data_IF_866171066522
#
_entry.id   IF_866171066522
#
_cell.length_a   1.000
_cell.length_b   1.000
_cell.length_c   1.000
_cell.angle_alpha   90.00
_cell.angle_beta   90.00
_cell.angle_gamma   90.00
#
_symmetry.space_group_name_H-M   'P 1'
#
loop_
_entity.id
_entity.type
_entity.pdbx_description
1 polymer ?
#
# COMPACT_ATOMS: atom_id res chain seq x y z
N UNK A 1 2.54 51.41 69.19
CA UNK A 1 4.16 51.67 69.80
C UNK A 1 4.77 51.67 67.90
N UNK A 2 5.12 52.52 67.42
CA UNK A 2 6.18 53.43 66.90
C UNK A 2 6.86 52.87 65.84
N UNK A 3 6.70 52.98 64.87
CA UNK A 3 7.09 54.69 64.38
C UNK A 3 8.38 54.74 64.31
N UNK A 4 8.72 55.34 63.15
CA UNK A 4 9.69 55.73 62.81
C UNK A 4 11.26 54.78 62.12
N UNK A 5 11.20 54.99 60.73
CA UNK A 5 12.26 55.44 60.19
C UNK A 5 11.93 55.66 59.09
N UNK A 6 11.93 57.24 58.69
CA UNK A 6 11.69 57.64 57.33
C UNK A 6 13.01 58.84 56.95
N UNK A 7 13.12 59.00 55.79
CA UNK A 7 14.63 59.96 55.25
C UNK A 7 15.56 59.16 54.94
N UNK A 8 16.00 59.58 53.62
CA UNK A 8 16.11 60.03 52.56
C UNK A 8 17.13 59.65 51.64
N UNK A 9 16.75 59.94 50.13
CA UNK A 9 17.84 60.28 49.27
C UNK A 9 17.78 60.10 48.10
N UNK A 10 16.83 61.22 47.17
CA UNK A 10 16.24 61.21 45.75
C UNK A 10 17.55 61.53 45.42
N UNK A 11 18.20 60.82 44.36
CA UNK A 11 19.68 60.60 43.90
C UNK A 11 19.81 60.94 42.52
N UNK A 12 19.53 61.77 41.47
CA UNK A 12 19.45 61.25 40.06
C UNK A 12 20.56 61.10 39.49
N UNK A 13 20.01 60.02 38.34
CA UNK A 13 20.25 60.26 36.82
C UNK A 13 20.48 59.26 35.78
N UNK A 14 19.16 59.75 35.14
CA UNK A 14 19.18 58.75 33.79
C UNK A 14 20.25 58.39 33.00
N UNK A 15 20.17 57.30 32.30
CA UNK A 15 20.71 56.94 31.54
C UNK A 15 21.78 56.09 31.17
N UNK A 16 21.32 55.10 30.78
CA UNK A 16 21.96 53.30 29.73
C UNK A 16 20.74 53.07 29.20
N UNK A 17 20.52 53.91 28.02
CA UNK A 17 20.14 53.13 26.87
C UNK A 17 21.02 52.22 26.03
N UNK A 18 20.50 50.94 25.77
CA UNK A 18 21.07 50.02 24.94
C UNK A 18 20.75 48.54 24.92
N UNK A 19 20.41 48.37 24.06
CA UNK A 19 20.59 46.90 23.39
C UNK A 19 20.79 45.89 23.95
N UNK A 20 19.53 44.80 24.42
CA UNK A 20 20.20 43.35 24.04
C UNK A 20 18.86 42.77 24.01
N UNK A 21 17.82 42.94 23.43
CA UNK A 21 16.53 41.93 23.55
C UNK A 21 15.83 41.69 21.63
N UNK A 22 16.78 41.25 21.23
CA UNK A 22 16.75 40.56 19.86
C UNK A 22 17.28 39.67 19.72
N UNK A 23 16.66 38.10 18.92
CA UNK A 23 16.84 36.82 18.30
C UNK A 23 16.91 35.96 19.33
N UNK A 24 15.53 35.41 19.89
CA UNK A 24 15.68 33.98 19.86
C UNK A 24 13.61 33.65 18.92
N UNK A 25 13.74 33.71 18.04
CA UNK A 25 13.04 33.45 16.68
C UNK A 25 13.13 31.79 16.71
N UNK A 26 12.10 30.84 17.18
CA UNK A 26 12.03 29.56 17.18
C UNK A 26 11.93 29.15 15.70
N UNK A 27 12.75 28.59 15.02
CA UNK A 27 13.08 27.73 13.48
C UNK A 27 11.91 26.66 13.80
N UNK A 28 10.74 27.18 13.54
CA UNK A 28 9.48 26.19 13.76
C UNK A 28 9.53 25.79 12.13
N UNK A 29 10.80 24.97 11.87
CA UNK A 29 10.18 24.06 10.52
C UNK A 29 9.08 23.32 10.55
N UNK A 30 8.77 23.60 9.25
CA UNK A 30 7.29 22.43 9.13
C UNK A 30 8.10 21.18 8.58
N UNK A 31 7.32 20.31 9.37
CA UNK A 31 7.48 18.89 8.82
C UNK A 31 6.39 18.61 7.94
N UNK A 32 6.34 18.65 6.77
CA UNK A 32 5.38 18.36 6.23
C UNK A 32 5.20 16.66 6.64
N UNK A 33 3.82 16.03 6.61
CA UNK A 33 3.30 14.59 6.59
C UNK A 33 3.91 13.91 5.24
N UNK A 34 4.85 13.03 5.64
CA UNK A 34 5.27 11.80 4.59
C UNK A 34 4.07 11.20 4.13
N UNK A 35 3.33 11.19 2.83
CA UNK A 35 2.13 10.99 2.04
C UNK A 35 2.40 9.64 1.17
N UNK A 36 2.08 8.53 2.62
CA UNK A 36 2.29 7.01 1.43
C UNK A 36 1.47 6.88 0.48
N UNK A 37 1.20 7.30 -0.61
CA UNK A 37 0.31 7.37 -1.97
C UNK A 37 0.13 5.77 -2.39
N UNK A 38 -1.02 5.11 -2.41
CA UNK A 38 -0.96 3.78 -3.00
C UNK A 38 -1.43 4.01 -4.59
N UNK A 39 -0.65 3.37 -5.44
CA UNK A 39 -0.68 3.19 -7.03
C UNK A 39 -1.98 2.46 -7.14
N UNK A 40 -2.50 2.66 -7.73
CA UNK A 40 -3.32 1.99 -8.35
C UNK A 40 -3.41 1.60 -9.70
N UNK A 41 -3.28 0.07 -10.41
CA UNK A 41 -2.78 -0.77 -11.51
C UNK A 41 -3.58 -1.64 -11.85
N UNK A 42 -3.85 -1.55 -13.64
CA UNK A 42 -4.78 -2.06 -14.30
C UNK A 42 -4.81 -3.74 -14.99
N UNK A 43 -3.36 -4.02 -14.17
CA UNK A 43 -3.08 -5.48 -14.17
C UNK A 43 -2.16 -6.01 -12.94
N UNK A 44 -2.87 -7.19 -11.76
CA UNK A 44 -2.57 -8.24 -11.42
C UNK A 44 -1.60 -9.13 -12.10
N UNK A 45 -0.67 -9.22 -11.86
CA UNK A 45 0.26 -10.52 -12.02
C UNK A 45 0.37 -11.44 -10.74
N UNK A 46 0.26 -12.58 -11.78
CA UNK A 46 -0.07 -14.18 -10.61
C UNK A 46 0.71 -14.97 -11.19
N UNK A 47 1.71 -15.48 -9.95
CA UNK A 47 2.29 -16.80 -10.41
C UNK A 47 1.43 -18.00 -9.83
N UNK A 48 1.58 -19.12 -10.71
CA UNK A 48 0.80 -20.42 -10.48
C UNK A 48 1.46 -21.44 -10.57
N UNK A 49 1.89 -22.75 -9.48
CA UNK A 49 1.95 -23.54 -9.76
C UNK A 49 1.42 -24.64 -10.00
N UNK A 50 1.74 -25.95 -10.66
CA UNK A 50 0.99 -26.77 -10.64
C UNK A 50 1.93 -27.98 -9.91
N UNK A 51 1.42 -28.57 -9.06
CA UNK A 51 1.68 -29.27 -7.62
C UNK A 51 2.22 -30.73 -8.43
N UNK A 52 1.95 -31.08 -9.60
CA UNK A 52 1.93 -32.40 -10.01
C UNK A 52 2.72 -32.68 -10.99
N UNK A 53 3.15 -31.19 -12.11
CA UNK A 53 4.23 -31.32 -12.72
C UNK A 53 5.44 -30.48 -12.42
N UNK A 54 5.09 -29.93 -11.18
CA UNK A 54 6.19 -28.46 -10.94
C UNK A 54 6.26 -27.57 -11.53
N UNK A 55 5.84 -27.27 -12.39
CA UNK A 55 5.98 -26.29 -13.72
C UNK A 55 5.13 -25.01 -12.90
N UNK A 56 6.23 -23.85 -12.53
CA UNK A 56 5.47 -22.23 -12.53
C UNK A 56 5.40 -21.76 -13.46
N UNK A 57 4.28 -21.04 -13.87
CA UNK A 57 3.53 -20.06 -14.89
C UNK A 57 3.34 -18.82 -14.14
N UNK A 58 4.04 -17.90 -15.08
CA UNK A 58 3.39 -16.21 -14.64
C UNK A 58 2.07 -16.01 -16.17
N UNK A 59 1.44 -15.12 -15.10
CA UNK A 59 0.36 -14.92 -16.01
C UNK A 59 -0.50 -13.28 -15.67
N UNK A 60 -0.60 -12.53 -16.39
CA UNK A 60 -1.40 -11.77 -16.17
C UNK A 60 -2.94 -11.55 -16.18
N UNK A 61 -3.15 -10.62 -15.11
CA UNK A 61 -5.10 -10.73 -15.40
C UNK A 61 -5.44 -9.42 -15.25
N UNK A 62 -6.49 -8.57 -16.21
CA UNK A 62 -6.90 -7.47 -15.77
C UNK A 62 -7.73 -7.21 -14.49
N UNK A 63 -7.84 -6.43 -14.29
CA UNK A 63 -8.45 -5.85 -13.06
C UNK A 63 -10.10 -6.28 -13.36
N UNK A 64 -10.47 -6.90 -12.57
CA UNK A 64 -12.22 -7.63 -13.21
C UNK A 64 -12.57 -8.34 -14.04
N UNK A 65 -11.52 -9.18 -14.44
CA UNK A 65 -11.40 -10.20 -15.73
C UNK A 65 -10.87 -11.43 -14.92
N UNK A 66 -11.71 -12.75 -15.20
CA UNK A 66 -11.42 -13.58 -15.19
C UNK A 66 -10.23 -14.48 -16.14
N UNK A 67 -9.27 -14.84 -15.12
CA UNK A 67 -8.38 -15.98 -15.90
C UNK A 67 -8.14 -17.14 -15.25
N UNK A 68 -8.42 -18.41 -16.05
CA UNK A 68 -8.24 -20.09 -15.79
C UNK A 68 -6.81 -20.34 -15.46
N UNK A 69 -6.26 -20.76 -14.62
CA UNK A 69 -4.72 -21.32 -13.93
C UNK A 69 -5.58 -23.05 -13.61
N UNK A 70 -4.93 -23.89 -14.51
CA UNK A 70 -5.90 -25.23 -14.29
C UNK A 70 -7.37 -25.15 -14.15
N UNK A 71 -7.14 -25.79 -12.46
CA UNK A 71 -9.06 -26.06 -12.14
C UNK A 71 -9.18 -24.44 -11.80
N UNK A 72 -8.51 -23.40 -11.44
CA UNK A 72 -8.62 -22.36 -10.57
C UNK A 72 -9.06 -21.20 -11.30
N UNK A 73 -10.11 -20.28 -11.51
CA UNK A 73 -10.55 -19.22 -11.98
C UNK A 73 -10.28 -17.87 -11.25
N UNK A 74 -9.39 -16.85 -11.21
CA UNK A 74 -8.42 -16.25 -10.44
C UNK A 74 -8.82 -14.81 -11.23
N UNK A 75 -9.63 -13.72 -10.52
CA UNK A 75 -10.50 -12.84 -10.37
C UNK A 75 -10.24 -11.75 -9.43
N UNK A 76 -9.01 -10.68 -10.25
CA UNK A 76 -8.84 -9.86 -9.00
C UNK A 76 -9.91 -8.13 -9.74
N UNK A 77 -9.90 -7.85 -8.37
CA UNK A 77 -10.87 -7.02 -8.07
C UNK A 77 -10.16 -5.86 -8.05
N UNK A 78 -8.74 -5.11 -7.37
CA UNK A 78 -7.97 -4.07 -6.98
C UNK A 78 -6.26 -4.80 -7.02
N UNK A 79 -5.52 -3.94 -8.02
CA UNK A 79 -4.28 -4.14 -7.30
C UNK A 79 -3.45 -2.96 -6.83
N UNK A 80 -2.97 -2.27 -6.21
CA UNK A 80 -1.89 -1.87 -5.62
C UNK A 80 -0.60 -2.35 -5.60
N UNK A 81 0.18 -1.22 -5.92
CA UNK A 81 1.73 -1.21 -5.68
C UNK A 81 2.33 0.27 -4.87
N UNK A 82 3.96 0.34 -4.70
CA UNK A 82 4.59 1.73 -3.97
C UNK A 82 5.24 1.85 -4.69
N UNK A 83 5.23 3.07 -4.67
CA UNK A 83 6.65 4.12 -5.51
C UNK A 83 8.07 3.06 -5.32
N UNK A 84 8.95 3.32 -6.19
CA UNK A 84 10.32 3.07 -5.36
C UNK A 84 10.88 3.07 -4.38
N UNK A 85 10.79 4.56 -3.81
CA UNK A 85 11.10 4.99 -2.74
C UNK A 85 10.61 4.77 -1.38
N UNK A 86 9.69 4.15 -1.04
CA UNK A 86 9.32 3.30 -0.18
C UNK A 86 9.02 1.47 -0.10
N UNK A 87 9.15 0.77 0.69
CA UNK A 87 9.59 -0.46 0.90
C UNK A 87 8.20 -1.48 0.22
N UNK A 88 8.51 -1.77 -1.00
CA UNK A 88 7.93 -2.95 -1.81
C UNK A 88 6.62 -3.28 -0.97
N UNK A 89 5.26 -2.72 -1.16
CA UNK A 89 3.86 -3.77 -0.82
C UNK A 89 3.02 -3.71 -1.47
N UNK A 90 2.96 -5.23 -2.20
CA UNK A 90 1.94 -5.16 -3.39
C UNK A 90 0.75 -5.82 -3.08
N UNK A 91 -0.26 -5.07 -3.04
CA UNK A 91 -1.55 -6.70 -2.19
C UNK A 91 -2.47 -6.01 -3.42
N UNK A 92 -3.00 -7.24 -3.82
CA UNK A 92 -4.37 -7.35 -4.61
C UNK A 92 -5.63 -7.90 -3.61
N UNK A 93 -7.21 -7.38 -4.00
CA UNK A 93 -7.99 -8.19 -3.65
C UNK A 93 -8.59 -9.26 -4.60
N UNK A 94 -8.83 -10.26 -4.08
CA UNK A 94 -8.79 -11.46 -5.45
C UNK A 94 -9.97 -12.91 -4.88
N UNK A 95 -10.75 -13.27 -5.72
CA UNK A 95 -11.61 -13.84 -5.74
C UNK A 95 -11.02 -15.18 -6.49
N UNK A 96 -11.08 -16.53 -6.12
CA UNK A 96 -10.49 -17.52 -6.87
C UNK A 96 -11.72 -18.60 -6.09
N UNK A 97 -12.02 -19.32 -7.27
CA UNK A 97 -13.15 -19.76 -7.35
C UNK A 97 -12.35 -21.58 -8.13
N UNK A 98 -12.87 -22.29 -8.02
CA UNK A 98 -12.25 -24.12 -8.42
C UNK A 98 -13.46 -24.30 -9.15
N UNK A 99 -12.39 -25.08 -10.40
CA UNK A 99 -13.95 -25.74 -11.11
C UNK A 99 -13.59 -27.50 -10.89
N UNK A 100 -14.84 -28.02 -10.03
CA UNK A 100 -14.61 -29.29 -9.77
C UNK A 100 -14.84 -30.08 -11.15
N UNK A 101 -14.75 -31.49 -10.30
CA UNK A 101 -14.85 -32.90 -11.46
C UNK A 101 -16.38 -32.70 -11.62
N UNK A 102 -17.18 -32.59 -11.36
CA UNK A 102 -18.67 -32.39 -11.74
C UNK A 102 -19.21 -31.30 -12.33
N UNK A 103 -17.89 -29.85 -12.93
CA UNK A 103 -18.19 -29.19 -13.42
C UNK A 103 -18.90 -28.20 -12.68
N UNK A 104 -19.11 -27.55 -11.41
CA UNK A 104 -19.29 -26.91 -10.46
C UNK A 104 -18.36 -26.14 -10.36
N UNK A 105 -18.62 -24.69 -10.18
CA UNK A 105 -18.11 -23.46 -10.10
C UNK A 105 -18.11 -23.37 -8.30
N UNK A 106 -16.97 -23.47 -7.85
CA UNK A 106 -17.54 -22.82 -6.05
C UNK A 106 -16.09 -21.96 -5.67
N UNK A 107 -16.61 -20.86 -4.95
CA UNK A 107 -15.33 -19.93 -4.40
C UNK A 107 -14.96 -21.00 -3.17
N UNK A 108 -13.28 -21.08 -3.16
CA UNK A 108 -12.61 -21.52 -2.38
C UNK A 108 -11.80 -20.09 -1.65
N UNK A 109 -11.22 -19.06 -2.10
CA UNK A 109 -10.90 -18.12 -0.99
C UNK A 109 -11.64 -16.12 -2.34
N UNK A 110 -11.71 -15.83 -0.61
CA UNK A 110 -11.94 -14.11 -1.38
C UNK A 110 -10.96 -13.57 -0.28
N UNK A 111 -10.02 -12.39 -0.67
CA UNK A 111 -9.25 -11.78 0.58
C UNK A 111 -8.40 -10.91 -0.38
N UNK A 112 -7.73 -10.74 0.55
CA UNK A 112 -6.21 -9.64 0.10
C UNK A 112 -4.85 -10.78 0.19
N UNK A 113 -4.45 -10.69 -0.79
CA UNK A 113 -3.23 -11.44 -1.31
C UNK A 113 -2.32 -10.39 -1.07
N UNK A 114 -1.05 -10.62 -0.66
CA UNK A 114 0.36 -9.89 -0.78
C UNK A 114 1.51 -10.37 -1.48
N UNK A 115 1.98 -9.62 -2.13
CA UNK A 115 3.31 -10.05 -2.97
C UNK A 115 4.30 -10.33 -2.54
N UNK A 116 4.41 -9.44 -1.38
CA UNK A 116 6.07 -9.97 -0.43
C UNK A 116 5.66 -10.65 0.50
N UNK A 117 4.78 -11.11 1.24
CA UNK A 117 4.51 -12.48 2.06
C UNK A 117 3.20 -13.56 1.49
N UNK A 118 3.46 -14.19 0.59
CA UNK A 118 2.85 -15.03 -0.62
C UNK A 118 2.37 -16.13 0.53
N UNK A 119 3.09 -16.28 1.86
CA UNK A 119 2.35 -17.47 2.56
C UNK A 119 1.63 -16.97 3.63
N UNK A 120 0.89 -15.57 3.79
CA UNK A 120 -0.02 -15.19 4.48
C UNK A 120 -1.10 -15.66 3.91
N UNK A 121 -1.52 -15.34 2.81
CA UNK A 121 -2.70 -15.39 2.08
C UNK A 121 -2.56 -16.13 0.47
N UNK A 122 -1.99 -16.33 0.51
CA UNK A 122 -1.80 -17.01 -0.85
C UNK A 122 -2.93 -18.47 -0.94
N UNK A 123 -3.81 -18.99 -2.46
CA UNK A 123 -4.44 -19.86 -2.26
C UNK A 123 -3.34 -21.12 -2.50
N UNK A 124 -3.77 -22.29 -1.41
CA UNK A 124 -2.62 -23.98 -1.46
C UNK A 124 -3.99 -24.84 -1.62
N UNK A 125 -4.20 -25.18 -3.06
CA UNK A 125 -5.13 -26.21 -3.55
C UNK A 125 -4.11 -27.54 -3.56
N UNK A 126 -5.06 -28.44 -3.34
CA UNK A 126 -3.96 -29.59 -3.27
C UNK A 126 -3.26 -30.25 -4.70
N UNK A 127 -3.65 -29.42 -5.93
CA UNK A 127 -3.25 -29.54 -7.20
C UNK A 127 -2.14 -28.13 -7.49
N UNK A 128 -2.91 -27.11 -7.33
CA UNK A 128 -2.48 -25.85 -7.82
C UNK A 128 -2.20 -24.47 -6.51
N UNK A 129 -1.15 -23.92 -7.07
CA UNK A 129 -1.11 -22.63 -5.88
C UNK A 129 -1.25 -21.82 -6.53
N UNK A 130 -1.92 -20.65 -6.06
CA UNK A 130 -1.67 -19.28 -6.96
C UNK A 130 -1.36 -18.17 -5.82
N UNK A 131 -0.48 -17.43 -6.10
CA UNK A 131 -0.44 -16.20 -5.48
C UNK A 131 -0.09 -14.42 -6.40
N UNK A 132 -0.34 -13.70 -5.52
CA UNK A 132 0.08 -12.51 -6.16
C UNK A 132 1.49 -12.32 -6.29
N UNK A 133 2.20 -12.38 -7.53
CA UNK A 133 3.72 -11.68 -7.65
C UNK A 133 3.91 -10.13 -7.47
N UNK A 134 2.94 -9.74 -8.52
CA UNK A 134 3.20 -7.82 -8.42
C UNK A 134 2.34 -7.12 -8.86
N UNK A 135 1.70 -5.81 -9.54
CA UNK A 135 0.83 -5.15 -9.86
C UNK A 135 1.67 -4.62 -11.10
N UNK A 136 1.08 -4.25 -12.32
CA UNK A 136 1.58 -3.41 -13.39
C UNK A 136 0.82 -2.65 -14.18
N UNK A 137 0.95 -1.07 -14.55
CA UNK A 137 0.10 -0.59 -15.38
C UNK A 137 -0.53 -1.00 -16.87
N UNK A 138 0.27 -1.64 -17.16
CA UNK A 138 0.10 -2.20 -18.74
C UNK A 138 0.85 -3.51 -19.01
N UNK A 139 -0.16 -4.67 -19.99
CA UNK A 139 0.61 -6.17 -20.18
C UNK A 139 1.00 -5.47 -21.84
N UNK A 140 1.88 -6.34 -21.74
CA UNK A 140 1.99 -6.96 -23.47
C UNK A 140 0.68 -7.90 -23.90
N UNK A 141 0.36 -8.78 -23.27
CA UNK A 141 -0.66 -9.52 -23.48
C UNK A 141 -2.12 -8.42 -23.53
N UNK A 142 -2.65 -8.61 -24.65
CA UNK A 142 -4.25 -7.46 -24.95
C UNK A 142 -4.95 -7.88 -24.32
N UNK A 143 -5.85 -6.90 -23.84
CA UNK A 143 -6.90 -7.14 -23.29
C UNK A 143 -7.67 -7.50 -23.38
N UNK A 144 -8.96 -8.58 -22.97
CA UNK A 144 -9.85 -9.23 -23.64
C UNK A 144 -10.74 -8.64 -24.38
N UNK A 145 -10.93 -8.84 -25.65
CA UNK A 145 -11.87 -7.86 -26.34
C UNK A 145 -13.27 -7.71 -25.75
N UNK A 146 -13.80 -6.53 -24.93
CA UNK A 146 -14.91 -6.79 -24.75
C UNK A 146 -15.83 -6.56 -25.46
N UNK A 147 -15.62 -6.81 -26.48
CA UNK A 147 -16.44 -7.64 -28.30
C UNK A 147 -16.88 -8.27 -28.52
N UNK A 148 -16.59 -9.42 -27.58
CA UNK A 148 -17.40 -10.98 -28.26
C UNK A 148 -18.50 -10.87 -27.26
N UNK A 149 -19.17 -9.76 -26.65
CA UNK A 149 -20.29 -10.04 -25.97
C UNK A 149 -20.95 -8.73 -26.62
N UNK A 150 -21.39 -8.53 -27.95
CA UNK A 150 -22.39 -7.60 -28.31
C UNK A 150 -23.12 -8.02 -29.37
#
# INVERSE_FOLDING_TARGET
>A
MADFCLRNLIGRTARHTGLALLLALPLISAVEPARAVRLSNAVAVFSGIDKITGRITTFDVYIGETVQFGALQVTPHVCYSRDETEAPKTTTFVDVDEITLDRKIRRIFTGWMFADSPGLNAVEHPVYDVWLQSCKPTSDVPPPDTAANQ
#
